data_IF_207589559951
#
_entry.id   IF_207589559951
#
_cell.length_a   1.000
_cell.length_b   1.000
_cell.length_c   1.000
_cell.angle_alpha   90.00
_cell.angle_beta   90.00
_cell.angle_gamma   90.00
#
_symmetry.space_group_name_H-M   'P 1'
#
loop_
_entity.id
_entity.type
_entity.pdbx_description
1 polymer ?
#
# COMPACT_ATOMS: atom_id res chain seq x y z
N UNK A 1 15.57 -27.66 -11.10
CA UNK A 1 15.05 -27.15 -12.06
C UNK A 1 13.18 -26.97 -11.58
N UNK A 2 12.56 -28.01 -11.29
CA UNK A 2 11.44 -28.06 -11.10
C UNK A 2 11.15 -27.62 -9.41
N UNK A 3 11.70 -28.20 -8.82
CA UNK A 3 12.01 -27.39 -7.46
C UNK A 3 12.56 -26.09 -7.08
N UNK A 4 13.23 -25.22 -7.88
CA UNK A 4 13.14 -23.93 -7.60
C UNK A 4 11.72 -23.69 -8.10
N UNK A 5 11.10 -23.51 -9.28
CA UNK A 5 9.61 -23.22 -9.71
C UNK A 5 8.67 -23.23 -8.35
N UNK A 6 8.82 -24.62 -7.95
CA UNK A 6 7.79 -25.07 -6.41
C UNK A 6 8.04 -23.87 -5.84
N UNK A 7 9.65 -23.84 -5.33
CA UNK A 7 9.61 -23.08 -4.24
C UNK A 7 9.24 -21.47 -4.51
N UNK A 8 9.39 -20.96 -5.87
CA UNK A 8 8.82 -19.67 -5.88
C UNK A 8 7.28 -19.82 -5.96
N UNK A 9 6.61 -20.30 -6.49
CA UNK A 9 4.83 -20.76 -6.50
C UNK A 9 4.64 -20.98 -4.80
N UNK A 10 5.07 -21.20 -4.24
CA UNK A 10 4.72 -21.47 -2.68
C UNK A 10 4.93 -20.92 -1.82
N UNK A 11 6.57 -19.73 -1.95
CA UNK A 11 6.60 -18.51 -1.76
C UNK A 11 5.58 -17.38 -1.93
N UNK A 12 5.07 -17.28 -3.26
CA UNK A 12 4.21 -16.26 -3.39
C UNK A 12 2.70 -16.67 -3.52
N UNK A 13 2.56 -17.75 -3.09
CA UNK A 13 1.16 -18.24 -2.45
C UNK A 13 1.19 -17.96 -1.18
N UNK A 14 1.80 -18.50 -0.46
CA UNK A 14 1.56 -18.06 1.09
C UNK A 14 1.63 -16.49 1.00
N UNK A 15 2.77 -15.85 0.42
CA UNK A 15 3.05 -14.05 0.34
C UNK A 15 1.31 -13.41 0.19
N UNK A 16 0.50 -14.35 -0.89
CA UNK A 16 -0.43 -13.78 -1.27
C UNK A 16 -1.34 -13.91 -0.44
N UNK A 17 -1.97 -14.69 0.17
CA UNK A 17 -3.14 -15.42 1.45
C UNK A 17 -2.19 -14.56 2.68
N UNK A 18 -0.99 -14.00 3.12
CA UNK A 18 -0.87 -13.47 4.07
C UNK A 18 -1.58 -11.90 3.68
N UNK A 19 -0.93 -11.75 2.42
CA UNK A 19 -1.34 -10.32 2.02
C UNK A 19 -3.13 -10.28 2.24
N UNK A 20 -3.93 -11.05 1.83
CA UNK A 20 -5.41 -10.98 1.17
C UNK A 20 -6.13 -11.23 2.95
N UNK A 21 -5.31 -11.75 3.47
CA UNK A 21 -5.51 -12.05 4.79
C UNK A 21 -5.70 -10.79 5.62
N UNK A 22 -4.35 -9.68 5.55
CA UNK A 22 -4.28 -8.61 6.04
C UNK A 22 -5.21 -7.59 5.35
N UNK A 23 -5.34 -7.78 4.29
CA UNK A 23 -6.74 -6.82 3.41
C UNK A 23 -7.80 -6.78 4.10
N UNK A 24 -8.19 -7.78 4.04
CA UNK A 24 -9.59 -8.14 5.21
C UNK A 24 -9.81 -8.16 6.69
N UNK A 25 -8.68 -7.95 6.97
CA UNK A 25 -8.53 -8.11 8.61
C UNK A 25 -7.72 -6.75 9.61
N UNK A 26 -7.50 -5.98 8.22
CA UNK A 26 -6.48 -4.73 8.82
C UNK A 26 -7.30 -4.49 9.37
N UNK A 27 -6.98 -3.41 10.81
CA UNK A 27 -7.51 -2.53 11.17
C UNK A 27 -7.66 -1.29 10.93
N UNK A 28 -6.99 -0.55 9.73
CA UNK A 28 -6.36 0.62 9.06
C UNK A 28 -6.43 0.81 7.94
N UNK A 29 -6.86 1.95 7.65
CA UNK A 29 -6.74 2.14 5.65
C UNK A 29 -4.77 1.98 5.73
N UNK A 30 -4.18 2.79 6.00
CA UNK A 30 -2.66 2.30 6.29
C UNK A 30 -1.77 0.79 5.81
N UNK A 31 -3.06 -0.34 6.94
CA UNK A 31 -2.78 -1.56 6.51
C UNK A 31 -3.06 -2.20 5.04
N UNK A 32 -4.48 -1.81 5.25
CA UNK A 32 -5.18 -1.58 3.21
C UNK A 32 -4.43 -1.36 2.92
N UNK A 33 -3.69 -0.39 2.29
CA UNK A 33 -3.21 -0.19 1.28
C UNK A 33 -1.81 -0.52 0.74
N UNK A 34 -0.91 -0.82 2.31
CA UNK A 34 0.14 -1.80 2.43
C UNK A 34 -0.05 -3.05 1.58
N UNK A 35 -1.03 -3.67 1.90
CA UNK A 35 -1.81 -5.01 1.44
C UNK A 35 -1.64 -5.24 -0.34
N UNK A 36 -2.92 -4.19 -0.40
CA UNK A 36 -3.01 -4.13 -2.04
C UNK A 36 -1.48 -3.79 -2.43
N UNK A 37 -0.81 -3.49 -2.44
CA UNK A 37 0.58 -3.06 -3.08
C UNK A 37 1.78 -4.47 -2.43
N UNK A 38 1.41 -5.23 -1.59
CA UNK A 38 2.15 -6.48 -1.44
C UNK A 38 1.51 -7.34 -2.67
N UNK A 39 0.01 -7.51 -2.73
CA UNK A 39 -0.47 -7.97 -3.48
C UNK A 39 -0.31 -8.20 -4.93
N UNK A 40 -0.43 -7.27 -5.18
CA UNK A 40 0.09 -6.61 -6.77
C UNK A 40 1.50 -6.29 -7.03
N UNK A 41 2.68 -6.59 -6.15
CA UNK A 41 3.76 -6.94 -6.31
C UNK A 41 4.13 -8.33 -6.54
N UNK A 42 3.26 -9.33 -5.47
CA UNK A 42 3.11 -10.56 -6.02
C UNK A 42 2.53 -10.99 -7.23
N UNK A 43 1.76 -10.02 -7.82
CA UNK A 43 1.50 -10.67 -9.17
C UNK A 43 1.80 -10.04 -10.45
N UNK A 44 2.66 -9.02 -10.09
CA UNK A 44 3.99 -8.79 -10.95
C UNK A 44 5.26 -10.00 -10.89
N UNK A 45 5.54 -9.78 -9.83
CA UNK A 45 6.59 -11.29 -9.69
C UNK A 45 5.93 -12.44 -10.27
N UNK A 46 4.82 -12.88 -9.91
CA UNK A 46 4.21 -14.16 -10.23
C UNK A 46 4.55 -13.97 -11.90
N UNK A 47 3.84 -12.87 -12.60
CA UNK A 47 3.98 -12.70 -14.15
C UNK A 47 4.92 -12.58 -14.73
N UNK A 48 6.03 -12.23 -13.98
CA UNK A 48 7.47 -11.89 -14.03
C UNK A 48 7.71 -13.59 -14.16
N UNK A 49 7.75 -14.33 -13.59
CA UNK A 49 8.31 -15.70 -13.08
C UNK A 49 7.70 -16.42 -14.26
N UNK A 50 6.20 -16.91 -14.54
CA UNK A 50 5.58 -16.83 -15.64
C UNK A 50 6.56 -17.00 -17.14
N UNK A 51 6.60 -15.77 -17.30
CA UNK A 51 7.28 -15.15 -18.49
C UNK A 51 8.29 -16.04 -18.64
N UNK A 52 9.32 -15.87 -17.12
CA UNK A 52 10.63 -16.19 -17.70
C UNK A 52 10.68 -17.51 -17.74
N UNK A 53 9.72 -18.60 -16.99
CA UNK A 53 9.38 -19.90 -17.02
C UNK A 53 9.27 -20.24 -18.78
N UNK A 54 8.58 -19.73 -19.32
CA UNK A 54 7.98 -19.80 -20.62
C UNK A 54 8.88 -19.04 -22.30
N UNK A 55 9.47 -18.25 -21.68
CA UNK A 55 10.40 -17.74 -22.61
C UNK A 55 9.90 -16.67 -23.36
N UNK A 56 8.51 -16.24 -23.16
CA UNK A 56 7.22 -15.35 -23.58
C UNK A 56 7.46 -14.00 -23.70
N UNK A 57 8.15 -13.07 -24.15
CA UNK A 57 8.18 -11.49 -24.18
C UNK A 57 7.20 -11.13 -24.40
N UNK A 58 5.63 -11.37 -25.04
CA UNK A 58 4.57 -11.17 -24.58
C UNK A 58 3.88 -10.23 -24.01
N UNK A 59 4.38 -10.86 -22.58
CA UNK A 59 4.07 -10.20 -21.24
C UNK A 59 4.81 -9.37 -20.23
N UNK A 60 5.81 -8.83 -21.36
CA UNK A 60 6.85 -7.60 -20.20
C UNK A 60 5.40 -6.53 -20.70
N UNK A 61 5.30 -6.27 -21.53
CA UNK A 61 4.10 -4.87 -21.99
C UNK A 61 3.17 -4.82 -20.98
N UNK A 62 2.27 -6.15 -20.75
CA UNK A 62 1.67 -5.97 -19.78
C UNK A 62 2.31 -5.71 -17.82
N UNK A 63 3.04 -6.17 -17.65
CA UNK A 63 4.61 -5.85 -16.75
C UNK A 63 4.44 -4.45 -16.50
N UNK A 64 5.31 -3.87 -17.87
CA UNK A 64 5.30 -2.72 -17.57
C UNK A 64 3.92 -1.26 -17.15
N UNK A 65 2.91 -2.16 -17.76
CA UNK A 65 1.60 -1.62 -17.92
C UNK A 65 1.16 -1.42 -15.95
N UNK A 66 0.99 -2.41 -15.53
CA UNK A 66 0.88 -2.68 -14.17
C UNK A 66 1.28 -2.31 -13.20
N UNK A 67 2.81 -1.74 -13.34
CA UNK A 67 3.78 -1.75 -12.68
C UNK A 67 3.60 0.00 -12.85
N UNK A 68 3.47 0.45 -13.76
CA UNK A 68 3.11 2.16 -13.88
C UNK A 68 1.90 2.35 -13.06
N UNK A 69 0.64 1.54 -13.28
CA UNK A 69 -0.17 1.49 -12.76
C UNK A 69 -0.20 1.36 -11.11
N UNK A 70 0.49 0.56 -10.38
CA UNK A 70 0.79 0.19 -9.31
C UNK A 70 1.38 1.21 -8.86
N UNK A 71 2.37 2.08 -9.20
CA UNK A 71 3.06 3.05 -8.92
C UNK A 71 2.16 4.16 -8.79
N UNK A 72 0.77 4.75 -9.83
CA UNK A 72 0.06 6.28 -10.03
C UNK A 72 -1.09 5.78 -8.76
N UNK A 73 -1.18 3.98 -8.34
CA UNK A 73 -1.99 4.14 -7.33
C UNK A 73 -1.33 4.27 -6.02
N UNK A 74 -0.38 3.62 -5.74
CA UNK A 74 0.65 4.09 -4.08
C UNK A 74 0.57 5.57 -4.24
N UNK A 75 0.96 5.94 -5.24
CA UNK A 75 1.04 7.86 -5.15
C UNK A 75 -0.38 8.47 -4.02
N UNK A 76 -1.47 7.89 -5.41
CA UNK A 76 -2.91 8.22 -4.95
C UNK A 76 -2.84 8.29 -3.51
N UNK A 77 -2.72 6.98 -2.86
CA UNK A 77 -3.23 6.08 -1.69
C UNK A 77 -2.73 7.58 -0.42
N UNK A 78 -1.41 7.40 -1.44
CA UNK A 78 -0.13 8.27 0.27
C UNK A 78 -0.82 10.02 0.05
N UNK A 79 -1.15 10.31 -1.19
CA UNK A 79 -1.74 11.73 -0.64
C UNK A 79 -2.86 12.23 -0.65
N UNK A 80 -3.90 10.99 -0.27
CA UNK A 80 -5.33 10.56 0.46
C UNK A 80 -4.93 10.55 1.93
N UNK A 81 -3.83 9.62 2.07
CA UNK A 81 -3.98 9.31 3.84
C UNK A 81 -3.44 10.57 4.43
N UNK A 82 -1.93 11.74 3.76
CA UNK A 82 -1.18 12.51 4.59
C UNK A 82 -2.34 13.52 4.90
N UNK A 83 -3.45 13.99 4.14
CA UNK A 83 -4.16 15.01 4.51
C UNK A 83 -4.76 14.54 5.61
N UNK A 84 -5.17 13.30 5.92
CA UNK A 84 -6.46 13.47 7.08
C UNK A 84 -5.93 13.55 8.88
N UNK A 85 -4.41 13.50 9.07
CA UNK A 85 -3.92 14.04 10.21
C UNK A 85 -3.66 15.52 10.52
N UNK A 86 -3.48 16.04 9.59
CA UNK A 86 -3.37 17.43 9.33
C UNK A 86 -5.05 18.13 10.12
N UNK A 87 -5.76 17.89 9.43
CA UNK A 87 -7.81 17.80 10.02
C UNK A 87 -7.51 17.71 11.80
N UNK A 88 -7.01 16.95 12.05
CA UNK A 88 -7.03 16.56 13.27
C UNK A 88 -6.39 17.55 14.60
N UNK A 89 -5.28 17.80 13.81
CA UNK A 89 -4.27 18.59 14.99
C UNK A 89 -4.48 19.84 15.04
N UNK A 90 -5.05 20.85 14.12
CA UNK A 90 -5.82 21.78 13.80
C UNK A 90 -6.17 22.64 15.18
N UNK A 91 -7.22 22.18 15.06
CA UNK A 91 -8.63 22.31 16.14
C UNK A 91 -8.08 22.90 17.19
N UNK A 92 -6.94 22.00 17.97
CA UNK A 92 -7.04 21.28 19.12
C UNK A 92 -5.59 22.83 19.44
N UNK A 93 -4.85 23.06 18.66
CA UNK A 93 -3.53 23.80 19.11
C UNK A 93 -4.35 24.97 19.14
N UNK A 94 -4.77 25.50 18.41
CA UNK A 94 -5.73 26.65 18.28
C UNK A 94 -6.64 27.09 19.11
N UNK A 95 -7.42 26.66 19.85
CA UNK A 95 -8.28 26.61 20.88
C UNK A 95 -7.87 26.66 22.51
N UNK A 96 -6.67 26.24 22.34
CA UNK A 96 -5.80 25.77 24.06
C UNK A 96 -5.52 27.35 24.00
N UNK A 97 -4.66 28.46 23.25
CA UNK A 97 -3.89 29.64 23.49
C UNK A 97 -4.74 30.40 23.62
N UNK A 98 -5.69 30.35 22.85
CA UNK A 98 -6.54 31.61 22.60
C UNK A 98 -7.68 31.58 23.79
N UNK A 99 -7.88 30.53 25.05
CA UNK A 99 -8.79 30.73 26.07
C UNK A 99 -7.64 30.96 26.88
N UNK A 100 -6.68 30.76 27.18
CA UNK A 100 -6.09 31.19 28.42
C UNK A 100 -5.37 32.44 28.19
N UNK A 101 -5.32 33.33 26.88
CA UNK A 101 -4.94 34.78 26.74
C UNK A 101 -6.16 35.29 27.02
N UNK A 102 -7.29 34.68 26.56
CA UNK A 102 -8.81 35.67 26.83
C UNK A 102 -8.91 35.71 28.63
N UNK A 103 -8.55 34.53 29.42
CA UNK A 103 -8.69 34.64 30.78
C UNK A 103 -7.99 35.80 31.22
N UNK A 104 -6.34 35.57 31.00
CA UNK A 104 -5.95 36.44 31.96
C UNK A 104 -6.12 38.06 31.38
N UNK A 105 -6.28 38.43 30.73
CA UNK A 105 -6.52 39.86 30.65
C UNK A 105 -8.17 40.42 30.51
N UNK A 106 -8.82 39.78 31.37
CA UNK A 106 -10.45 40.26 32.22
C UNK A 106 -9.56 40.44 33.79
N UNK A 107 -8.59 40.14 34.36
CA UNK A 107 -8.25 39.93 35.53
C UNK A 107 -7.25 41.47 35.80
#
# INVERSE_FOLDING_TARGET
>A
VNALWVVIAVLLGVASLLGTARLLLGPSILDRALSVDVLLASALTGLGAYAAFNRDPTILPTLLVLSLLGFVGSISISKFVARRPEEHARPEDTVYPATTEQGESRE
#
